data_IF_921344862112
#
_entry.id   IF_921344862112
#
_cell.length_a   1.000
_cell.length_b   1.000
_cell.length_c   1.000
_cell.angle_alpha   90.00
_cell.angle_beta   90.00
_cell.angle_gamma   90.00
#
_symmetry.space_group_name_H-M   'P 1'
#
loop_
_entity.id
_entity.type
_entity.pdbx_description
1 polymer ?
#
# COMPACT_ATOMS: atom_id res chain seq x y z
N UNK A 1 5.90 10.60 3.25
CA UNK A 1 6.59 10.34 4.85
C UNK A 1 7.77 9.44 4.62
N UNK A 2 8.51 9.87 5.37
CA UNK A 2 9.73 9.34 5.64
C UNK A 2 9.97 8.16 7.12
N UNK A 3 9.57 7.35 7.03
CA UNK A 3 8.74 6.03 8.64
C UNK A 3 10.32 5.23 7.90
N UNK A 4 11.38 5.04 9.06
CA UNK A 4 12.35 3.69 9.41
C UNK A 4 11.85 3.34 10.29
N UNK A 5 10.41 3.17 10.89
CA UNK A 5 9.93 2.69 12.27
C UNK A 5 9.05 2.08 12.18
N UNK A 6 8.87 0.70 12.29
CA UNK A 6 8.05 -0.51 11.85
C UNK A 6 6.74 0.15 13.10
N UNK A 7 6.88 0.72 14.32
CA UNK A 7 5.56 1.04 14.85
C UNK A 7 5.04 2.23 14.46
N UNK A 8 5.70 2.85 13.88
CA UNK A 8 5.27 4.31 13.30
C UNK A 8 4.71 3.78 12.23
N UNK A 9 4.73 2.97 11.01
CA UNK A 9 4.37 2.93 10.25
C UNK A 9 3.58 1.71 10.10
N UNK A 10 2.64 1.23 11.09
CA UNK A 10 1.55 0.18 11.53
C UNK A 10 0.96 1.00 12.25
N UNK A 11 0.86 2.18 12.97
CA UNK A 11 0.79 3.40 13.30
C UNK A 11 -0.28 4.27 12.10
N UNK A 12 0.65 4.74 11.46
CA UNK A 12 0.27 4.93 9.95
C UNK A 12 -0.72 4.47 8.98
N UNK A 13 -0.41 3.39 9.31
CA UNK A 13 -1.55 2.16 8.25
C UNK A 13 -2.96 2.26 9.17
N UNK A 14 -2.76 1.70 10.41
CA UNK A 14 -4.19 2.07 11.29
C UNK A 14 -5.04 3.36 10.65
N UNK A 15 -4.41 4.18 10.82
CA UNK A 15 -5.03 6.11 10.57
C UNK A 15 -5.23 5.86 8.67
N UNK A 16 -4.46 5.51 8.02
CA UNK A 16 -4.85 5.55 7.19
C UNK A 16 -5.98 4.35 6.39
N UNK A 17 -6.05 3.07 7.73
CA UNK A 17 -7.54 2.08 7.08
C UNK A 17 -8.99 3.24 7.77
N UNK A 18 -8.85 3.52 8.91
CA UNK A 18 -9.70 4.45 9.43
C UNK A 18 -10.35 5.74 7.89
N UNK A 19 -9.20 6.28 7.45
CA UNK A 19 -9.39 6.67 6.49
C UNK A 19 -10.07 6.51 5.34
N UNK A 20 -10.64 4.68 5.26
CA UNK A 20 -10.83 4.46 3.81
C UNK A 20 -9.73 3.42 3.32
N UNK A 21 -8.51 3.85 3.00
CA UNK A 21 -7.69 2.89 2.66
C UNK A 21 -7.69 1.83 2.98
N UNK A 22 -7.25 0.65 1.92
CA UNK A 22 -7.83 -0.88 2.21
C UNK A 22 -6.50 -1.31 2.03
N UNK A 23 -5.61 -1.35 1.15
CA UNK A 23 -4.63 -2.35 0.40
C UNK A 23 -3.60 -1.58 0.70
N UNK A 24 -2.45 -2.07 0.66
CA UNK A 24 -1.00 -1.46 0.34
C UNK A 24 -0.16 -2.75 -0.16
N UNK A 25 0.72 -2.02 -0.49
CA UNK A 25 1.61 -2.43 -2.03
C UNK A 25 3.21 -1.99 -1.98
N UNK A 26 3.78 -2.71 -2.39
CA UNK A 26 5.11 -2.11 -2.33
C UNK A 26 5.16 -1.58 -4.19
N UNK A 27 6.09 -0.86 -4.39
CA UNK A 27 6.73 -0.19 -5.63
C UNK A 27 8.02 -0.91 -5.84
N UNK A 28 8.43 -1.59 -7.26
CA UNK A 28 9.21 -2.04 -7.14
C UNK A 28 11.11 -1.45 -7.39
N UNK A 29 10.86 0.42 -7.51
CA UNK A 29 12.45 0.76 -7.49
C UNK A 29 12.00 1.61 -6.65
N UNK A 30 11.53 1.65 -5.54
CA UNK A 30 11.22 2.78 -4.49
C UNK A 30 11.07 2.05 -3.19
N UNK A 31 11.66 2.41 -2.06
CA UNK A 31 11.23 2.29 -1.08
C UNK A 31 10.26 2.94 0.07
N UNK A 32 9.19 2.65 -0.93
CA UNK A 32 8.07 3.02 -0.88
C UNK A 32 6.83 2.16 -1.04
N UNK A 33 5.98 1.69 0.24
CA UNK A 33 4.89 1.27 0.71
C UNK A 33 3.55 2.44 -0.26
N UNK A 34 2.55 1.62 -0.97
CA UNK A 34 1.56 2.56 -1.67
C UNK A 34 0.12 2.03 -1.35
N UNK A 35 -0.24 2.88 -0.42
CA UNK A 35 -1.85 2.62 0.23
C UNK A 35 -3.02 2.64 -1.25
N UNK A 36 -3.84 2.10 -1.00
CA UNK A 36 -5.30 2.21 -2.04
C UNK A 36 -6.11 2.12 -1.49
N UNK A 37 -7.05 2.79 -1.86
CA UNK A 37 -8.47 2.81 -1.30
C UNK A 37 -9.33 1.45 -1.57
N UNK A 38 -9.13 0.92 -3.07
CA UNK A 38 -9.96 -0.25 -3.74
C UNK A 38 -8.88 -0.78 -3.88
N UNK A 39 -9.10 -2.06 -4.48
CA UNK A 39 -7.42 -3.21 -4.79
C UNK A 39 -6.91 -2.69 -6.44
N UNK A 40 -5.86 -2.54 -6.10
CA UNK A 40 -5.53 -1.87 -7.26
C UNK A 40 -4.62 -3.15 -7.75
N UNK A 41 -3.93 -3.43 -9.25
CA UNK A 41 -3.97 -4.31 -10.00
C UNK A 41 -2.32 -3.46 -10.31
N UNK A 42 -1.62 -5.12 -10.68
CA UNK A 42 0.00 -4.39 -11.19
C UNK A 42 -0.11 -4.73 -11.92
N UNK A 43 0.33 -3.58 -13.92
CA UNK A 43 0.69 -3.10 -14.72
C UNK A 43 2.31 -3.66 -14.83
N UNK A 44 1.97 -4.69 -15.63
CA UNK A 44 3.50 -5.08 -16.28
C UNK A 44 4.41 -4.44 -16.73
N UNK A 45 3.57 -3.81 -17.84
CA UNK A 45 4.30 -2.18 -19.07
C UNK A 45 5.07 -1.59 -18.38
N UNK A 46 4.53 -0.96 -17.09
CA UNK A 46 5.54 -0.01 -15.83
C UNK A 46 5.89 -0.83 -14.94
N UNK A 47 5.81 -1.86 -14.54
CA UNK A 47 6.01 -2.63 -13.87
C UNK A 47 5.19 -1.81 -12.27
N UNK A 48 4.18 -1.33 -12.36
CA UNK A 48 3.52 -0.30 -11.26
C UNK A 48 2.64 -0.60 -11.00
N UNK A 49 1.98 -0.24 -9.91
CA UNK A 49 0.56 -0.48 -9.40
C UNK A 49 -0.66 0.57 -9.47
N UNK A 50 -2.02 0.35 -9.64
CA UNK A 50 -3.07 1.61 -9.71
C UNK A 50 -4.54 1.01 -9.60
N UNK A 51 -5.29 1.56 -10.06
CA UNK A 51 -6.67 1.26 -10.00
C UNK A 51 -6.88 1.25 -11.63
N UNK A 52 -8.01 -0.52 -11.23
CA UNK A 52 -8.65 -0.76 -12.48
C UNK A 52 -9.15 0.40 -13.62
N UNK A 53 -9.95 0.73 -12.31
CA UNK A 53 -11.06 2.17 -13.00
C UNK A 53 -10.48 3.17 -12.02
N UNK A 54 -9.69 4.31 -12.02
CA UNK A 54 -9.54 5.55 -11.81
C UNK A 54 -10.40 6.28 -11.12
N UNK A 55 -11.74 6.17 -11.84
CA UNK A 55 -12.96 7.14 -11.94
C UNK A 55 -13.81 6.19 -10.44
N UNK A 56 -13.77 5.45 -10.20
CA UNK A 56 -14.52 4.32 -9.54
C UNK A 56 -14.91 5.57 -8.23
N UNK A 57 -16.43 5.39 -7.81
CA UNK A 57 -16.67 6.38 -6.56
C UNK A 57 -16.01 6.62 -5.70
N UNK A 58 -15.19 5.22 -5.13
CA UNK A 58 -14.66 5.26 -3.78
C UNK A 58 -12.62 5.18 -4.52
N UNK A 59 -12.54 5.54 -5.31
CA UNK A 59 -11.20 5.88 -5.76
C UNK A 59 -10.59 6.99 -5.01
N UNK A 60 -9.99 6.61 -4.05
CA UNK A 60 -8.91 7.94 -3.45
C UNK A 60 -7.49 7.84 -4.23
N UNK A 61 -6.56 9.43 -4.12
CA UNK A 61 -5.74 8.89 -4.19
C UNK A 61 -4.54 8.58 -3.56
N UNK A 62 -3.20 7.80 -4.12
CA UNK A 62 -2.59 7.00 -3.82
C UNK A 62 -2.11 7.48 -2.51
N UNK A 63 -1.85 6.81 -1.04
CA UNK A 63 -0.83 7.69 -0.57
C UNK A 63 0.16 6.84 -0.47
N UNK A 64 1.25 7.63 -0.45
CA UNK A 64 2.92 7.04 -0.58
C UNK A 64 3.78 6.97 0.81
N UNK A 65 4.17 6.03 1.13
CA UNK A 65 4.71 6.00 2.31
C UNK A 65 6.08 5.73 2.02
N UNK A 66 7.14 6.58 2.62
CA UNK A 66 8.74 6.21 2.13
C UNK A 66 9.12 5.14 3.64
N UNK A 67 9.28 3.88 3.25
CA UNK A 67 9.51 3.32 4.48
C UNK A 67 10.58 1.67 3.89
N UNK A 68 11.77 1.43 4.77
CA UNK A 68 11.89 0.08 4.20
C UNK A 68 12.55 -0.59 5.48
N UNK A 69 11.79 -0.80 6.35
CA UNK A 69 11.48 -1.65 7.16
C UNK A 69 10.09 -3.08 7.56
N UNK A 70 9.42 -2.44 6.63
CA UNK A 70 8.24 -3.29 6.09
C UNK A 70 8.81 -4.00 5.12
N UNK A 71 8.99 -5.56 5.44
CA UNK A 71 9.52 -6.50 4.33
C UNK A 71 8.48 -7.28 3.46
N UNK A 72 7.63 -7.65 4.46
CA UNK A 72 6.54 -8.51 4.31
C UNK A 72 5.99 -8.65 3.19
N UNK A 73 5.62 -7.18 2.59
CA UNK A 73 4.97 -6.45 1.89
C UNK A 73 6.37 -6.15 0.66
N UNK A 74 6.27 -7.40 -0.36
CA UNK A 74 7.37 -7.34 -1.10
C UNK A 74 6.68 -6.71 -2.27
N UNK A 75 8.21 -6.26 -3.18
CA UNK A 75 7.63 -5.93 -4.88
C UNK A 75 7.16 -7.09 -5.37
N UNK A 76 7.65 -8.33 -5.21
CA UNK A 76 7.34 -9.94 -5.49
C UNK A 76 5.83 -10.23 -5.67
N UNK A 77 4.93 -9.47 -4.84
CA UNK A 77 3.74 -9.95 -4.23
C UNK A 77 3.24 -9.71 -5.62
N UNK A 78 2.71 -11.23 -6.37
CA UNK A 78 1.13 -10.59 -7.42
C UNK A 78 -0.04 -10.17 -7.10
N UNK A 79 -0.23 -9.70 -5.43
CA UNK A 79 -1.44 -9.08 -5.39
C UNK A 79 -1.16 -8.05 -3.76
N UNK A 80 -2.32 -7.16 -3.75
CA UNK A 80 -2.19 -6.37 -3.12
C UNK A 80 -2.72 -7.29 -2.09
N UNK A 81 -2.04 -6.79 -0.84
CA UNK A 81 -1.74 -6.69 0.62
C UNK A 81 -3.05 -6.27 1.42
N UNK A 82 -3.76 -6.80 1.89
CA UNK A 82 -5.23 -6.22 2.89
C UNK A 82 -4.19 -5.58 4.12
N UNK A 83 -4.32 -3.98 4.24
CA UNK A 83 -4.07 -3.56 5.29
C UNK A 83 -4.63 -3.94 6.47
N UNK A 84 -5.73 -4.21 6.70
CA UNK A 84 -6.40 -5.16 7.90
C UNK A 84 -5.90 -6.34 8.40
N UNK A 85 -5.94 -6.83 7.22
CA UNK A 85 -5.20 -9.01 7.28
C UNK A 85 -3.57 -8.45 7.85
N UNK A 86 -3.17 -7.62 7.14
CA UNK A 86 -1.60 -7.25 7.36
C UNK A 86 -1.71 -6.75 9.05
N UNK A 87 -2.19 -6.06 9.45
CA UNK A 87 -2.43 -5.13 10.72
C UNK A 87 -2.96 -6.58 11.94
N UNK A 88 -3.30 -7.33 11.25
CA UNK A 88 -3.83 -8.90 12.32
C UNK A 88 -2.76 -9.36 12.92
N UNK A 89 -1.53 -9.67 11.88
CA UNK A 89 -0.49 -10.65 11.45
C UNK A 89 0.48 -10.05 12.05
N UNK A 90 0.55 -8.60 12.22
CA UNK A 90 1.83 -7.31 12.21
C UNK A 90 2.12 -7.42 13.62
#
# INVERSE_FOLDING_TARGET
MNLNNREETITLLKELNEKGYQYVVRDEDMPYLCCFSLKPKKYLDINGWGYIDPDAPKAMMAYAIKNTDITEISWSNRSATSITDFLVGA
#
